data_IF_817489261029
#
_entry.id   IF_817489261029
#
_cell.length_a   1.000
_cell.length_b   1.000
_cell.length_c   1.000
_cell.angle_alpha   90.00
_cell.angle_beta   90.00
_cell.angle_gamma   90.00
#
_symmetry.space_group_name_H-M   'P 1'
#
loop_
_entity.id
_entity.type
_entity.pdbx_description
1 polymer ?
#
# COMPACT_ATOMS: atom_id res chain seq x y z
N UNK A 1 65.43 -67.11 16.05
CA UNK A 1 64.16 -67.86 15.78
C UNK A 1 63.14 -66.99 16.66
N UNK A 2 61.92 -67.15 16.77
CA UNK A 2 61.08 -66.20 15.83
C UNK A 2 59.74 -65.89 16.62
N UNK A 3 59.04 -65.03 16.50
CA UNK A 3 57.56 -64.36 17.29
C UNK A 3 56.89 -65.27 17.47
N UNK A 4 55.83 -64.09 18.44
CA UNK A 4 54.54 -64.31 17.68
C UNK A 4 54.35 -62.71 18.05
N UNK A 5 53.77 -62.37 16.74
CA UNK A 5 52.40 -61.47 16.89
C UNK A 5 51.36 -61.67 17.54
N UNK A 6 50.74 -60.45 17.83
CA UNK A 6 48.85 -60.73 18.37
C UNK A 6 49.07 -59.39 18.48
N UNK A 7 47.55 -57.98 18.11
CA UNK A 7 46.74 -58.32 18.00
C UNK A 7 45.96 -56.74 17.41
N UNK A 8 45.79 -56.93 16.41
CA UNK A 8 44.79 -55.23 15.80
C UNK A 8 44.04 -54.50 17.01
N UNK A 9 44.16 -53.82 16.97
CA UNK A 9 42.73 -52.46 17.43
C UNK A 9 43.14 -51.23 16.50
N UNK A 10 41.98 -51.21 15.72
CA UNK A 10 41.49 -50.64 14.27
C UNK A 10 40.62 -49.65 15.86
N UNK A 11 41.10 -48.49 15.48
CA UNK A 11 39.81 -47.23 15.66
C UNK A 11 39.73 -45.95 15.36
N UNK A 12 38.72 -46.20 14.24
CA UNK A 12 38.10 -45.69 13.31
C UNK A 12 37.52 -43.97 14.77
N UNK A 13 38.55 -42.89 14.59
CA UNK A 13 37.64 -41.98 15.39
C UNK A 13 36.86 -41.64 14.09
N UNK A 14 35.76 -41.42 14.22
CA UNK A 14 34.44 -40.58 13.56
C UNK A 14 34.78 -39.29 13.23
N UNK A 15 35.03 -38.67 12.38
CA UNK A 15 34.74 -37.22 12.33
C UNK A 15 33.08 -36.79 12.24
N UNK A 16 33.10 -36.04 13.65
CA UNK A 16 32.01 -35.62 14.24
C UNK A 16 31.76 -34.00 13.18
N UNK A 17 31.42 -34.02 12.22
CA UNK A 17 30.73 -32.76 11.43
C UNK A 17 29.48 -31.63 12.52
N UNK A 18 30.04 -31.00 13.53
CA UNK A 18 29.10 -30.05 13.63
C UNK A 18 29.04 -28.96 12.51
N UNK A 19 27.96 -29.06 11.72
CA UNK A 19 27.04 -28.18 11.05
C UNK A 19 25.95 -27.80 11.87
N UNK A 20 26.87 -26.44 12.24
CA UNK A 20 25.67 -25.79 13.41
C UNK A 20 25.08 -24.71 12.16
N UNK A 21 23.82 -24.94 12.56
CA UNK A 21 22.98 -24.51 11.17
C UNK A 21 23.05 -22.64 11.31
N UNK A 22 23.74 -22.14 9.85
CA UNK A 22 23.54 -20.30 10.29
C UNK A 22 21.75 -20.46 9.93
N UNK A 23 22.04 -19.14 10.78
CA UNK A 23 20.22 -18.70 10.95
C UNK A 23 20.41 -18.30 9.43
N UNK A 24 19.08 -18.64 8.65
CA UNK A 24 18.28 -17.91 7.89
C UNK A 24 18.11 -16.65 8.29
N UNK A 25 19.25 -15.86 7.39
CA UNK A 25 18.88 -14.91 7.77
C UNK A 25 17.42 -13.97 7.29
N UNK A 26 16.23 -14.07 8.22
CA UNK A 26 15.45 -13.16 8.11
C UNK A 26 16.37 -11.37 7.75
N UNK A 27 16.36 -11.34 6.38
CA UNK A 27 16.87 -10.13 5.84
C UNK A 27 15.70 -9.16 7.00
N UNK A 28 16.23 -8.59 8.04
CA UNK A 28 15.23 -7.33 8.95
C UNK A 28 14.72 -6.30 7.33
N UNK A 29 13.33 -6.63 7.75
CA UNK A 29 12.61 -4.99 7.30
C UNK A 29 13.38 -4.02 7.45
N UNK A 30 13.71 -2.70 6.58
CA UNK A 30 14.21 -1.25 6.83
C UNK A 30 13.64 -1.42 8.06
N UNK A 31 14.92 -1.15 9.40
CA UNK A 31 14.14 -1.00 10.81
C UNK A 31 13.23 0.07 10.52
N UNK A 32 11.66 0.20 11.10
CA UNK A 32 10.46 1.09 10.90
C UNK A 32 9.86 0.80 9.78
N UNK A 33 9.55 0.04 8.90
CA UNK A 33 8.88 -0.13 7.86
C UNK A 33 7.72 -0.33 8.23
N UNK A 34 6.69 0.80 7.77
CA UNK A 34 4.98 0.77 7.65
C UNK A 34 4.60 1.18 6.51
N UNK A 35 3.90 0.12 5.98
CA UNK A 35 3.08 0.43 4.45
C UNK A 35 2.22 1.86 4.87
N UNK A 36 1.58 2.09 5.90
CA UNK A 36 0.23 2.70 6.18
C UNK A 36 -0.08 2.67 5.02
N UNK A 37 -1.19 1.49 4.86
CA UNK A 37 -2.14 1.28 3.66
C UNK A 37 -3.38 1.81 3.92
N UNK A 38 -3.62 2.19 5.41
CA UNK A 38 -4.60 3.00 5.89
C UNK A 38 -5.90 1.63 6.32
N UNK A 39 -5.79 0.53 6.39
CA UNK A 39 -6.09 -1.19 6.52
C UNK A 39 -5.37 -1.75 7.31
N UNK A 40 -5.62 -2.32 8.54
CA UNK A 40 -4.59 -3.27 9.09
C UNK A 40 -4.88 -4.72 8.53
N UNK A 41 -5.58 -5.18 8.21
CA UNK A 41 -5.31 -6.66 7.30
C UNK A 41 -3.95 -6.37 6.43
N UNK A 42 -4.50 -5.27 5.05
CA UNK A 42 -3.63 -4.85 4.28
C UNK A 42 -2.17 -5.20 5.06
N UNK A 43 -1.91 -4.10 5.92
CA UNK A 43 -0.39 -4.02 6.73
C UNK A 43 0.01 -5.70 7.23
N UNK A 44 -0.51 -6.07 7.90
CA UNK A 44 -0.27 -6.95 8.30
C UNK A 44 0.04 -8.47 6.55
N UNK A 45 -0.31 -8.33 6.15
CA UNK A 45 -0.16 -8.76 4.77
C UNK A 45 0.73 -8.70 3.77
N UNK A 46 1.03 -7.45 3.67
CA UNK A 46 2.21 -6.60 2.96
C UNK A 46 3.63 -7.08 4.12
N UNK A 47 3.58 -7.07 4.95
CA UNK A 47 4.60 -7.55 5.68
C UNK A 47 5.01 -9.18 5.91
N UNK A 48 3.76 -9.82 5.90
CA UNK A 48 4.00 -10.72 5.18
C UNK A 48 4.91 -11.34 3.64
N UNK A 49 4.31 -10.76 3.02
CA UNK A 49 4.52 -10.86 1.47
C UNK A 49 5.50 -10.33 1.04
N UNK A 50 6.60 -9.22 2.41
CA UNK A 50 7.75 -8.92 2.18
C UNK A 50 8.42 -9.98 3.05
N UNK A 51 8.27 -10.87 3.58
CA UNK A 51 9.25 -11.96 4.55
C UNK A 51 8.94 -12.83 3.07
N UNK A 52 8.34 -13.32 2.68
CA UNK A 52 7.88 -13.94 1.21
C UNK A 52 9.24 -14.06 0.39
N UNK A 53 8.77 -12.27 -0.19
CA UNK A 53 9.65 -12.23 -1.32
C UNK A 53 11.01 -12.07 -0.52
N UNK A 54 11.58 -11.75 0.30
CA UNK A 54 13.15 -11.47 0.73
C UNK A 54 13.22 -13.05 0.83
N UNK A 55 12.61 -14.41 1.27
CA UNK A 55 12.93 -15.45 0.85
C UNK A 55 12.69 -16.08 -0.29
N UNK A 56 11.92 -15.78 -1.27
CA UNK A 56 11.88 -16.35 -2.11
C UNK A 56 11.53 -15.49 -3.28
N UNK A 57 12.87 -15.12 -3.65
CA UNK A 57 12.87 -13.65 -4.50
C UNK A 57 12.11 -14.16 -6.52
N UNK A 58 12.72 -15.44 -6.69
CA UNK A 58 12.20 -15.48 -7.74
C UNK A 58 11.26 -15.91 -8.36
N UNK A 59 10.31 -16.96 -7.43
CA UNK A 59 8.93 -17.10 -7.06
C UNK A 59 8.62 -15.40 -6.98
N UNK A 60 8.35 -14.65 -6.16
CA UNK A 60 7.61 -13.23 -6.27
C UNK A 60 7.79 -12.66 -7.78
N UNK A 61 9.06 -12.22 -8.01
CA UNK A 61 9.05 -11.76 -9.73
C UNK A 61 8.54 -12.39 -10.40
N UNK A 62 8.41 -13.45 -10.30
CA UNK A 62 7.59 -14.52 -11.53
C UNK A 62 5.68 -13.69 -11.26
N UNK A 63 5.75 -13.87 -9.93
CA UNK A 63 4.45 -13.29 -9.83
C UNK A 63 3.86 -12.09 -9.79
N UNK A 64 4.59 -11.60 -9.26
CA UNK A 64 4.50 -9.67 -10.55
C UNK A 64 4.54 -9.57 -11.91
N UNK A 65 5.66 -10.05 -12.56
CA UNK A 65 4.98 -10.60 -14.05
C UNK A 65 4.24 -11.25 -14.16
N UNK A 66 3.80 -12.64 -14.02
CA UNK A 66 2.89 -13.05 -14.81
C UNK A 66 1.58 -12.89 -14.24
N UNK A 67 0.94 -12.29 -13.29
CA UNK A 67 -0.27 -11.96 -12.73
C UNK A 67 -0.56 -10.09 -12.44
N UNK A 68 0.36 -9.29 -12.16
CA UNK A 68 0.34 -8.30 -12.55
C UNK A 68 0.89 -7.34 -13.45
N UNK A 69 1.78 -8.03 -14.38
CA UNK A 69 1.82 -6.99 -15.61
C UNK A 69 3.12 -6.64 -15.32
N UNK A 70 3.75 -6.67 -14.40
CA UNK A 70 5.11 -5.80 -13.97
C UNK A 70 6.08 -5.86 -14.93
N UNK A 71 6.95 -5.59 -15.87
CA UNK A 71 8.57 -5.85 -16.47
C UNK A 71 8.64 -6.07 -15.58
N UNK A 72 9.48 -7.28 -15.67
CA UNK A 72 10.58 -7.88 -14.87
C UNK A 72 11.93 -6.88 -14.59
N UNK A 73 12.14 -6.23 -15.34
CA UNK A 73 13.28 -5.51 -15.45
C UNK A 73 12.82 -4.01 -14.19
N UNK A 74 11.78 -3.54 -13.79
CA UNK A 74 11.24 -2.72 -13.21
C UNK A 74 11.11 -3.76 -11.90
N UNK A 75 10.39 -4.54 -11.68
CA UNK A 75 10.82 -5.32 -10.50
C UNK A 75 12.39 -5.56 -9.89
N UNK A 76 13.19 -5.64 -10.60
CA UNK A 76 14.68 -5.92 -9.85
C UNK A 76 15.21 -4.58 -9.62
N UNK A 77 14.84 -3.61 -10.39
CA UNK A 77 15.24 -2.41 -10.43
C UNK A 77 14.99 -1.53 -8.94
N UNK A 78 13.27 -1.74 -9.01
CA UNK A 78 12.76 -1.35 -7.26
C UNK A 78 13.20 -2.13 -5.87
N UNK A 79 13.75 -3.64 -6.31
CA UNK A 79 14.17 -4.11 -5.32
C UNK A 79 15.58 -4.45 -5.09
N UNK A 80 16.54 -3.89 -5.87
CA UNK A 80 17.61 -4.34 -5.95
C UNK A 80 18.38 -3.05 -5.60
N UNK A 81 17.96 -1.86 -6.86
CA UNK A 81 18.34 -0.60 -6.88
C UNK A 81 18.17 0.70 -5.44
N UNK A 82 16.49 0.41 -5.74
CA UNK A 82 15.98 1.22 -5.44
C UNK A 82 15.32 0.68 -3.64
N UNK A 83 15.75 -0.61 -3.05
CA UNK A 83 15.81 -1.06 -2.01
C UNK A 83 14.51 -0.78 -1.46
N UNK A 84 13.13 -0.77 -2.41
CA UNK A 84 11.75 -1.30 -1.89
C UNK A 84 11.92 -2.72 -1.27
N UNK A 85 10.62 -2.78 -0.53
CA UNK A 85 10.22 -4.25 -0.03
C UNK A 85 9.31 -4.98 -0.64
N UNK A 86 9.65 -6.24 -1.42
CA UNK A 86 8.49 -6.50 -1.59
C UNK A 86 7.07 -6.63 -1.64
N UNK A 87 6.54 -6.10 -0.51
CA UNK A 87 5.13 -5.37 -0.12
C UNK A 87 4.48 -4.60 -1.09
N UNK A 88 5.96 -3.27 -0.69
CA UNK A 88 6.21 -2.36 -1.90
C UNK A 88 5.53 -2.60 -3.01
N UNK A 89 6.47 -3.17 -3.75
CA UNK A 89 6.49 -3.64 -4.94
C UNK A 89 4.97 -3.93 -5.56
N UNK A 90 5.08 -5.26 -4.86
CA UNK A 90 3.32 -5.95 -4.86
C UNK A 90 1.83 -4.72 -4.72
N UNK A 91 2.56 -4.16 -3.60
CA UNK A 91 1.15 -2.99 -3.33
C UNK A 91 1.21 -2.14 -4.35
N UNK A 92 1.87 -1.26 -4.93
CA UNK A 92 2.22 -0.57 -6.39
C UNK A 92 1.60 -1.38 -7.23
N UNK A 93 1.88 -2.39 -7.92
CA UNK A 93 1.15 -3.53 -8.64
C UNK A 93 -0.24 -3.27 -8.78
N UNK A 94 -0.51 -3.82 -7.83
CA UNK A 94 -1.68 -4.55 -7.25
C UNK A 94 -2.80 -3.01 -7.36
N UNK A 95 -2.54 -2.03 -6.79
CA UNK A 95 -3.04 -0.36 -7.43
C UNK A 95 -2.96 -0.37 -9.14
N UNK A 96 -2.07 -0.41 -9.13
CA UNK A 96 -1.74 -0.07 -10.75
C UNK A 96 -3.17 -1.15 -11.90
N UNK A 97 -3.46 -2.30 -11.32
CA UNK A 97 -3.96 -3.47 -11.71
C UNK A 97 -5.45 -2.95 -11.31
N UNK A 98 -5.91 -2.84 -10.24
CA UNK A 98 -7.18 -2.07 -9.99
C UNK A 98 -7.12 -0.96 -10.99
N UNK A 99 -6.62 0.21 -11.10
CA UNK A 99 -6.71 1.45 -12.05
C UNK A 99 -7.06 1.10 -13.46
N UNK A 100 -6.35 -0.52 -13.94
CA UNK A 100 -6.31 -0.27 -15.45
C UNK A 100 -4.78 0.10 -15.91
N UNK A 101 -3.86 0.87 -15.06
CA UNK A 101 -2.64 0.92 -15.31
C UNK A 101 -1.13 0.37 -15.28
N UNK A 102 -0.46 0.39 -15.91
CA UNK A 102 0.94 0.09 -15.39
C UNK A 102 1.43 -0.24 -14.32
N UNK A 103 2.17 -1.14 -13.87
CA UNK A 103 2.87 -0.52 -12.40
C UNK A 103 3.71 0.11 -12.13
N UNK A 104 4.20 1.19 -13.11
CA UNK A 104 5.60 1.95 -13.14
C UNK A 104 4.50 3.50 -13.50
N UNK A 105 3.34 3.12 -13.41
CA UNK A 105 2.43 4.59 -13.22
C UNK A 105 2.46 4.78 -11.45
N UNK A 106 2.16 3.59 -10.71
CA UNK A 106 1.86 3.81 -9.29
C UNK A 106 3.38 3.95 -8.61
N UNK A 107 4.64 3.36 -8.74
CA UNK A 107 5.39 3.92 -8.64
C UNK A 107 5.97 5.15 -8.62
N UNK A 108 5.73 5.89 -10.37
CA UNK A 108 5.88 7.27 -9.88
C UNK A 108 4.96 8.18 -9.49
N UNK A 109 4.01 7.58 -9.14
CA UNK A 109 2.76 8.22 -8.28
C UNK A 109 3.56 8.32 -6.88
N UNK A 110 4.06 6.99 -6.26
CA UNK A 110 4.73 7.08 -5.12
C UNK A 110 5.94 8.08 -4.93
N UNK A 111 7.11 8.58 -5.79
CA UNK A 111 8.44 9.05 -5.99
C UNK A 111 7.83 10.53 -5.71
N UNK A 112 6.69 10.70 -6.56
CA UNK A 112 6.16 12.74 -6.04
C UNK A 112 6.08 12.90 -4.82
N UNK A 113 5.13 12.01 -3.81
CA UNK A 113 5.03 12.02 -2.33
C UNK A 113 4.43 10.55 -1.98
N UNK A 114 5.28 10.23 -0.89
CA UNK A 114 4.95 9.10 0.06
C UNK A 114 4.82 9.41 1.51
N UNK A 115 5.38 10.31 1.63
CA UNK A 115 5.41 10.69 3.34
C UNK A 115 4.51 10.32 4.38
N UNK A 116 3.11 10.62 3.34
CA UNK A 116 2.03 9.94 4.39
C UNK A 116 1.60 8.08 4.19
N UNK A 117 2.54 7.96 3.14
CA UNK A 117 2.40 5.94 3.14
C UNK A 117 1.27 5.77 2.25
N UNK A 118 0.85 4.37 2.05
CA UNK A 118 0.00 3.85 0.71
C UNK A 118 -1.07 4.09 0.56
N UNK A 119 -1.80 4.04 1.73
CA UNK A 119 -3.31 4.83 2.17
C UNK A 119 -3.43 6.38 1.54
N UNK A 120 -2.29 6.71 1.80
CA UNK A 120 -2.83 8.61 0.63
C UNK A 120 -2.39 8.77 -0.21
N UNK A 121 -1.12 7.37 -0.75
CA UNK A 121 -0.75 7.57 -2.38
C UNK A 121 -2.14 6.79 -3.17
N UNK A 122 -2.48 5.59 -2.82
CA UNK A 122 -3.86 4.73 -2.95
C UNK A 122 -5.14 6.20 -3.26
N UNK A 123 -5.62 6.84 -1.83
CA UNK A 123 -6.42 7.69 -1.71
C UNK A 123 -6.42 8.76 -3.08
N UNK A 124 -5.37 9.51 -3.42
CA UNK A 124 -4.78 10.23 -4.18
C UNK A 124 -5.37 9.70 -5.23
N UNK A 125 -4.86 8.63 -5.61
CA UNK A 125 -5.65 7.98 -7.22
C UNK A 125 -6.84 7.23 -7.08
N UNK A 126 -7.51 7.58 -6.17
CA UNK A 126 -9.17 7.62 -6.26
C UNK A 126 -9.85 6.08 -4.98
N UNK A 127 -8.88 5.34 -5.21
CA UNK A 127 -8.71 3.90 -3.96
C UNK A 127 -9.04 4.41 -2.73
N UNK A 128 -10.57 4.99 -2.42
CA UNK A 128 -10.28 5.00 -1.15
C UNK A 128 -10.64 3.58 -0.13
N UNK A 129 -10.90 3.53 1.13
CA UNK A 129 -10.81 2.69 2.03
C UNK A 129 -12.57 2.58 2.22
N UNK A 130 -12.51 1.16 2.14
CA UNK A 130 -14.25 0.75 2.21
C UNK A 130 -14.78 0.84 0.64
N UNK A 131 -13.86 1.31 -0.85
CA UNK A 131 -14.26 1.09 -1.88
C UNK A 131 -14.29 0.11 -2.63
N UNK A 132 -15.29 -0.19 -3.73
CA UNK A 132 -15.42 -1.07 -4.51
C UNK A 132 -14.05 -1.58 -5.04
N UNK A 133 -13.07 -0.27 -5.65
CA UNK A 133 -11.62 -1.05 -5.80
C UNK A 133 -10.66 -0.73 -4.72
N UNK A 134 -10.87 -0.87 -3.41
CA UNK A 134 -10.18 -0.96 -2.69
C UNK A 134 -10.83 -2.61 -1.84
N UNK A 135 -11.78 -2.93 -2.50
CA UNK A 135 -12.38 -4.14 -1.82
C UNK A 135 -11.39 -5.11 -3.00
N UNK A 136 -11.53 -4.83 -4.26
CA UNK A 136 -10.93 -5.19 -5.48
C UNK A 136 -9.40 -5.74 -5.16
N UNK A 137 -8.57 -4.71 -4.58
CA UNK A 137 -7.11 -4.26 -4.06
C UNK A 137 -6.92 -5.61 -3.24
N UNK A 138 -7.97 -5.54 -2.16
CA UNK A 138 -7.95 -6.83 -0.21
C UNK A 138 -8.53 -7.87 -1.56
N UNK A 139 -8.81 -8.17 -2.05
CA UNK A 139 -9.69 -9.66 -3.15
C UNK A 139 -8.25 -10.11 -3.89
N UNK A 140 -7.29 -9.19 -4.10
CA UNK A 140 -6.23 -9.27 -5.04
C UNK A 140 -5.22 -10.60 -4.33
N UNK A 141 -5.31 -10.40 -3.21
CA UNK A 141 -3.87 -11.08 -2.28
C UNK A 141 -4.34 -12.69 -2.21
N UNK A 142 -5.68 -12.90 -1.85
CA UNK A 142 -6.18 -14.36 -1.72
C UNK A 142 -5.58 -14.84 -2.72
N UNK A 143 -5.79 -14.97 -4.06
CA UNK A 143 -5.86 -15.51 -5.52
C UNK A 143 -3.74 -15.72 -5.11
N UNK A 144 -3.27 -14.62 -5.23
CA UNK A 144 -1.63 -14.59 -5.37
C UNK A 144 -1.13 -15.62 -3.51
N UNK A 145 -1.59 -15.78 -2.68
CA UNK A 145 -1.58 -16.37 -1.48
C UNK A 145 -1.80 -18.20 -1.76
N UNK A 146 -2.68 -18.23 -3.10
CA UNK A 146 -3.09 -19.77 -3.32
C UNK A 146 -1.99 -20.25 -4.45
N UNK A 147 -1.63 -19.14 -5.05
CA UNK A 147 -0.57 -19.59 -5.95
C UNK A 147 0.47 -20.32 -5.12
N UNK A 148 0.96 -19.58 -4.10
CA UNK A 148 2.40 -19.97 -2.90
C UNK A 148 1.90 -20.84 -2.79
N UNK A 149 0.80 -21.74 -2.21
CA UNK A 149 -0.12 -22.44 -1.60
C UNK A 149 0.52 -22.09 -0.23
N UNK A 150 -0.08 -20.83 0.50
CA UNK A 150 0.32 -20.48 1.84
C UNK A 150 -0.98 -19.96 2.36
N UNK A 151 -1.40 -20.27 3.63
CA UNK A 151 -2.22 -20.14 4.13
C UNK A 151 -2.65 -18.81 3.92
N UNK A 152 -3.76 -18.31 3.83
CA UNK A 152 -4.16 -16.14 3.97
C UNK A 152 -5.54 -16.52 5.42
N UNK A 153 -5.53 -15.65 6.20
CA UNK A 153 -6.93 -15.49 6.77
C UNK A 153 -7.53 -13.87 6.14
N UNK A 154 -8.89 -14.43 5.79
CA UNK A 154 -9.23 -13.43 5.33
C UNK A 154 -9.88 -12.37 6.42
N UNK A 155 -10.33 -10.92 6.02
CA UNK A 155 -11.19 -10.08 6.57
C UNK A 155 -12.10 -10.43 6.58
N UNK A 156 -13.58 -9.76 7.23
CA UNK A 156 -14.91 -10.37 7.08
C UNK A 156 -15.27 -9.73 6.04
N UNK A 157 -14.90 -8.86 5.36
CA UNK A 157 -15.09 -8.24 3.94
C UNK A 157 -14.95 -8.72 2.77
N UNK A 158 -14.01 -9.87 3.07
CA UNK A 158 -14.04 -10.89 1.73
C UNK A 158 -14.26 -12.00 1.85
N UNK A 159 -15.58 -12.36 3.16
CA UNK A 159 -15.94 -13.29 3.31
C UNK A 159 -17.46 -13.31 2.08
N UNK A 160 -17.83 -12.44 1.77
CA UNK A 160 -19.04 -12.16 0.50
C UNK A 160 -18.37 -13.48 -0.64
N UNK A 161 -16.87 -13.42 -1.07
CA UNK A 161 -16.25 -13.38 -2.40
C UNK A 161 -15.66 -14.97 -1.90
N UNK A 162 -15.52 -15.10 -0.84
CA UNK A 162 -14.64 -16.30 -0.07
C UNK A 162 -15.31 -17.02 0.92
N UNK A 163 -16.46 -17.78 0.90
CA UNK A 163 -17.20 -17.92 2.36
C UNK A 163 -17.04 -18.86 2.29
N UNK A 164 -15.91 -20.29 2.12
CA UNK A 164 -15.45 -20.81 2.81
C UNK A 164 -13.76 -20.92 3.58
N UNK A 165 -13.48 -19.18 3.59
CA UNK A 165 -11.68 -19.43 4.17
C UNK A 165 -12.24 -18.97 5.19
N UNK A 166 -11.24 -19.43 6.49
CA UNK A 166 -10.82 -19.00 7.49
C UNK A 166 -10.60 -17.23 7.64
N UNK A 167 -11.25 -16.66 8.48
CA UNK A 167 -11.37 -15.19 8.72
C UNK A 167 -10.80 -14.82 10.10
N UNK A 168 -10.19 -13.54 10.25
CA UNK A 168 -10.26 -12.45 11.17
C UNK A 168 -10.21 -11.50 11.16
N UNK A 169 -10.61 -10.66 11.75
CA UNK A 169 -10.61 -8.84 11.70
C UNK A 169 -9.19 -8.40 12.31
N UNK A 170 -8.38 -7.41 11.76
CA UNK A 170 -7.12 -6.86 12.60
C UNK A 170 -7.57 -5.37 12.34
N UNK A 171 -7.63 -5.11 13.62
CA UNK A 171 -8.01 -3.44 13.65
C UNK A 171 -6.90 -2.67 12.92
N UNK A 172 -8.11 -1.86 11.92
CA UNK A 172 -7.37 -0.70 11.29
C UNK A 172 -7.43 0.40 11.87
N UNK A 173 -6.26 1.21 11.69
CA UNK A 173 -5.85 2.55 12.74
C UNK A 173 -6.80 3.48 11.78
N UNK A 174 -7.75 4.28 12.69
CA UNK A 174 -8.14 5.49 12.43
C UNK A 174 -7.80 5.95 11.45
N UNK A 175 -8.45 6.36 10.19
CA UNK A 175 -7.39 7.39 9.11
C UNK A 175 -6.77 8.57 9.75
N UNK A 176 -5.43 8.78 9.77
CA UNK A 176 -4.87 10.20 10.01
C UNK A 176 -5.55 11.35 9.51
N UNK A 177 -6.50 12.12 10.41
CA UNK A 177 -7.34 13.70 10.15
C UNK A 177 -6.38 14.18 9.56
N UNK A 178 -6.77 14.26 8.11
CA UNK A 178 -5.67 15.76 7.48
C UNK A 178 -5.94 16.63 8.70
N UNK A 179 -4.61 17.11 8.57
CA UNK A 179 -4.42 18.39 9.25
C UNK A 179 -4.98 19.62 8.41
N UNK A 180 -6.38 20.27 8.92
CA UNK A 180 -6.44 21.04 7.94
C UNK A 180 -5.34 22.51 8.41
N UNK A 181 -4.86 22.61 7.00
CA UNK A 181 -3.87 23.63 6.96
C UNK A 181 -4.60 24.88 6.64
N UNK A 182 -4.17 25.16 7.89
CA UNK A 182 -4.99 26.35 8.84
C UNK A 182 -4.49 27.61 7.75
N UNK A 183 -5.52 28.03 6.34
CA UNK A 183 -4.47 29.22 5.37
C UNK A 183 -4.70 30.32 6.41
N UNK A 184 -3.65 30.97 6.35
CA UNK A 184 -2.72 32.15 6.52
C UNK A 184 -3.81 33.15 6.67
N UNK A 185 -4.40 33.63 7.55
CA UNK A 185 -5.19 34.98 7.68
C UNK A 185 -4.17 35.65 6.93
N UNK A 186 -3.74 36.38 6.00
CA UNK A 186 -3.38 37.79 5.23
C UNK A 186 -3.85 38.74 5.52
N UNK A 187 -3.69 39.23 7.24
CA UNK A 187 -3.87 40.57 7.25
C UNK A 187 -3.97 41.72 6.38
N UNK A 188 -4.68 42.32 5.50
CA UNK A 188 -5.35 42.96 4.75
C UNK A 188 -4.75 44.63 4.74
N UNK A 189 -4.12 45.25 3.93
CA UNK A 189 -3.34 46.51 4.06
C UNK A 189 -4.24 47.81 4.33
N UNK A 190 -3.59 48.49 5.19
CA UNK A 190 -4.31 49.55 5.72
C UNK A 190 -4.54 51.24 4.31
N UNK A 191 -5.80 51.51 4.68
CA UNK A 191 -5.87 52.96 4.26
C UNK A 191 -6.84 53.53 5.00
N UNK A 192 -6.00 54.89 5.51
CA UNK A 192 -6.78 55.96 6.35
C UNK A 192 -8.05 56.39 6.05
N UNK A 193 -9.10 57.06 7.07
CA UNK A 193 -9.97 58.35 6.69
C UNK A 193 -11.51 58.14 6.51
N UNK A 194 -11.98 59.37 7.59
CA UNK A 194 -13.05 59.42 7.41
C UNK A 194 -14.46 58.97 8.14
N UNK A 195 -14.89 60.39 8.54
CA UNK A 195 -15.65 60.23 9.86
C UNK A 195 -17.33 60.48 8.48
N UNK A 196 -18.23 60.23 9.88
CA UNK A 196 -19.85 61.19 9.67
C UNK A 196 -20.69 60.36 8.29
N UNK A 197 -21.49 60.27 8.44
CA UNK A 197 -22.88 60.90 9.68
C UNK A 197 -24.34 60.01 8.89
N UNK A 198 -25.16 59.98 9.97
CA UNK A 198 -26.38 59.84 10.40
C UNK A 198 -27.80 60.30 8.96
N UNK A 199 -28.44 59.57 8.00
CA UNK A 199 -29.34 60.35 7.78
C UNK A 199 -30.73 59.41 7.05
N UNK A 200 -31.53 58.74 8.14
CA UNK A 200 -33.19 58.28 7.32
C UNK A 200 -33.75 59.58 6.89
N UNK A 201 -34.66 59.04 6.37
CA UNK A 201 -35.99 58.20 6.04
C UNK A 201 -36.41 58.78 4.57
N UNK A 202 -37.62 58.15 4.02
CA UNK A 202 -38.38 57.94 3.20
C UNK A 202 -38.34 58.22 2.00
N UNK A 203 -38.84 57.43 0.74
CA UNK A 203 -40.50 56.81 1.11
C UNK A 203 -40.79 57.00 -0.97
N UNK A 204 -41.02 56.07 -1.43
CA UNK A 204 -41.50 56.34 -2.72
C UNK A 204 -42.09 55.16 -3.64
N UNK A 205 -43.22 54.81 -3.09
CA UNK A 205 -43.89 53.60 -4.23
C UNK A 205 -43.69 52.99 -5.37
N UNK A 206 -44.12 51.70 -5.92
CA UNK A 206 -44.38 50.81 -6.79
C UNK A 206 -45.08 51.26 -7.83
N UNK A 207 -45.43 51.22 -9.37
CA UNK A 207 -45.53 49.78 -9.46
C UNK A 207 -44.99 49.05 -10.46
N UNK A 208 -45.32 47.46 -10.69
CA UNK A 208 -45.97 46.63 -11.88
C UNK A 208 -44.97 46.72 -13.08
N UNK A 209 -44.76 45.68 -13.96
CA UNK A 209 -44.92 45.08 -15.06
C UNK A 209 -44.10 43.94 -15.43
N UNK A 210 -44.05 42.99 -15.56
CA UNK A 210 -44.91 42.12 -16.55
C UNK A 210 -44.58 42.06 -17.63
N UNK A 211 -43.97 40.74 -17.78
CA UNK A 211 -44.06 39.88 -19.24
C UNK A 211 -43.05 39.92 -20.09
N UNK A 212 -42.74 38.61 -20.93
CA UNK A 212 -41.67 38.34 -22.12
C UNK A 212 -41.10 37.00 -22.23
N UNK A 213 -42.14 35.89 -22.58
CA UNK A 213 -41.80 35.04 -23.19
C UNK A 213 -41.30 35.34 -24.61
N UNK A 214 -40.11 34.68 -24.73
CA UNK A 214 -40.00 34.75 -26.56
C UNK A 214 -39.15 33.27 -27.06
N UNK A 215 -39.61 32.59 -28.05
CA UNK A 215 -39.11 31.33 -28.21
C UNK A 215 -38.77 31.51 -29.55
N UNK A 216 -37.75 31.09 -30.51
CA UNK A 216 -37.47 31.37 -31.68
C UNK A 216 -36.77 30.24 -31.89
N UNK A 217 -36.91 29.68 -33.17
CA UNK A 217 -36.72 28.68 -33.55
C UNK A 217 -35.44 29.08 -34.78
N UNK A 218 -34.36 28.40 -35.14
CA UNK A 218 -33.42 28.73 -36.37
C UNK A 218 -32.74 27.33 -36.78
#
# INVERSE_FOLDING_TARGET
MPHPLKRKFFALTASLAALLGTPLHAQDLPQGWQPRSGDGWVDVWLGDINRYGARYREPFVDEMVRYYGAPRELVGELLDRRRWTPGDVYYACAIAQVLGRPCRYVVDEWDRDHAEGWGAVAQRLGIKPGSGDFHKLKRGFVPTYDRWGRPILIDSELRRDYPNRPFRDVETPAPAKAKDAKAGDKGKPGKAAGKAGSAKPQGGKHPSAQGGKGQGKG
#
